data_IF_130969139673
#
_entry.id   IF_130969139673
#
_cell.length_a   1.000
_cell.length_b   1.000
_cell.length_c   1.000
_cell.angle_alpha   90.00
_cell.angle_beta   90.00
_cell.angle_gamma   90.00
#
_symmetry.space_group_name_H-M   'P 1'
#
loop_
_entity.id
_entity.type
_entity.pdbx_description
1 polymer ?
#
# COMPACT_ATOMS: atom_id res chain seq x y z
N UNK A 1 -23.20 43.95 12.98
CA UNK A 1 -22.39 42.51 13.70
C UNK A 1 -21.03 42.90 13.15
N UNK A 2 -20.14 42.78 13.07
CA UNK A 2 -18.92 43.14 12.55
C UNK A 2 -18.59 41.50 12.44
N UNK A 3 -18.65 40.65 10.50
CA UNK A 3 -17.66 39.59 10.87
C UNK A 3 -16.12 39.83 10.88
N UNK A 4 -15.94 39.68 11.74
CA UNK A 4 -14.26 39.20 11.44
C UNK A 4 -13.60 38.25 10.30
N UNK A 5 -12.90 39.19 9.55
CA UNK A 5 -12.42 38.57 8.12
C UNK A 5 -10.99 38.98 8.73
N UNK A 6 -10.18 37.50 7.89
CA UNK A 6 -9.06 37.25 7.94
C UNK A 6 -8.29 36.72 9.11
N UNK A 7 -7.53 35.55 8.81
CA UNK A 7 -6.11 34.78 9.40
C UNK A 7 -4.98 35.74 8.53
N UNK A 8 -3.79 35.89 9.29
CA UNK A 8 -2.45 36.98 8.80
C UNK A 8 -1.26 36.71 8.20
N UNK A 9 -0.30 37.14 8.03
CA UNK A 9 0.58 36.89 7.44
C UNK A 9 2.04 36.02 7.81
N UNK A 10 1.95 36.21 8.91
CA UNK A 10 2.43 34.54 10.02
C UNK A 10 2.29 33.25 9.51
N UNK A 11 0.95 33.06 8.73
CA UNK A 11 0.22 32.29 8.40
C UNK A 11 -1.21 32.71 8.05
N UNK A 12 -1.87 32.30 6.43
CA UNK A 12 -3.63 32.61 6.47
C UNK A 12 -3.75 31.94 5.03
N UNK A 13 -4.94 31.30 5.10
CA UNK A 13 -5.09 30.61 3.96
C UNK A 13 -7.17 30.75 4.20
N UNK A 14 -7.69 30.76 2.64
CA UNK A 14 -8.69 31.36 2.52
C UNK A 14 -10.11 30.93 2.86
N UNK A 15 -10.70 32.41 3.19
CA UNK A 15 -11.90 32.88 3.74
C UNK A 15 -13.54 31.97 3.82
N UNK A 16 -13.57 31.11 2.82
CA UNK A 16 -14.84 30.30 2.98
C UNK A 16 -14.60 29.14 1.46
N UNK A 17 -15.51 27.86 1.43
CA UNK A 17 -15.90 27.34 3.01
C UNK A 17 -15.27 25.91 3.26
N UNK A 18 -14.52 25.88 4.44
CA UNK A 18 -14.94 26.90 5.59
C UNK A 18 -15.62 26.91 6.15
N UNK A 19 -15.62 26.34 7.94
CA UNK A 19 -16.81 26.63 8.29
C UNK A 19 -18.52 26.64 8.05
N UNK A 20 -19.46 26.11 8.18
CA UNK A 20 -20.88 25.72 7.86
C UNK A 20 -21.61 25.57 9.36
N UNK A 21 -22.04 26.85 9.70
CA UNK A 21 -22.51 26.68 11.21
C UNK A 21 -23.92 26.59 11.31
N UNK A 22 -24.51 26.19 10.28
CA UNK A 22 -26.24 25.19 10.44
C UNK A 22 -25.80 24.52 10.38
N UNK A 23 -24.56 23.13 10.32
CA UNK A 23 -24.62 22.17 9.68
C UNK A 23 -24.10 21.10 10.53
N UNK A 24 -23.66 19.63 10.22
CA UNK A 24 -23.41 18.78 10.81
C UNK A 24 -22.08 18.33 10.97
N UNK A 25 -21.09 18.51 10.04
CA UNK A 25 -19.49 18.20 10.59
C UNK A 25 -18.70 19.10 9.46
N UNK A 26 -17.77 20.12 10.52
CA UNK A 26 -16.41 20.91 10.00
C UNK A 26 -15.02 21.04 10.65
N UNK A 27 -14.10 21.46 9.97
CA UNK A 27 -12.64 20.92 9.54
C UNK A 27 -12.00 22.37 9.82
N UNK A 28 -10.33 21.93 9.77
CA UNK A 28 -9.66 22.75 10.79
C UNK A 28 -7.83 22.61 10.46
N UNK A 29 -7.03 23.96 10.64
CA UNK A 29 -5.40 23.76 10.58
C UNK A 29 -4.58 24.54 11.94
N UNK A 30 -3.11 24.31 11.45
CA UNK A 30 -2.32 24.65 12.48
C UNK A 30 -0.54 24.27 12.28
N UNK A 31 0.37 24.70 12.72
CA UNK A 31 2.20 25.26 12.81
C UNK A 31 3.02 24.27 13.12
N UNK A 32 2.12 22.28 13.02
CA UNK A 32 2.88 21.41 12.99
C UNK A 32 2.50 20.65 11.57
N UNK A 33 2.85 18.94 11.02
CA UNK A 33 2.05 18.61 10.22
C UNK A 33 0.80 18.73 9.71
N UNK A 34 0.46 19.57 8.61
CA UNK A 34 -0.59 19.40 7.81
C UNK A 34 -0.32 19.08 6.96
N UNK A 35 -0.94 17.82 5.92
CA UNK A 35 -0.91 18.30 4.57
C UNK A 35 -1.75 17.59 3.68
N UNK A 36 -2.24 18.14 2.29
CA UNK A 36 -3.20 17.93 1.60
C UNK A 36 -2.86 18.49 0.34
N UNK A 37 -2.33 17.79 -0.90
CA UNK A 37 -1.50 18.53 -1.99
C UNK A 37 -2.14 17.65 -3.10
N UNK A 38 -1.81 18.47 -4.09
CA UNK A 38 -1.26 18.15 -5.80
C UNK A 38 0.27 19.16 -6.05
N UNK A 39 0.79 18.59 -6.28
CA UNK A 39 2.16 19.53 -7.32
C UNK A 39 1.48 21.04 -7.16
N UNK A 40 2.14 22.02 -7.89
CA UNK A 40 1.78 22.90 -8.57
C UNK A 40 0.94 22.67 -9.93
N UNK A 41 1.43 21.06 -10.05
CA UNK A 41 0.55 20.25 -11.18
C UNK A 41 -0.99 19.75 -10.79
N UNK A 42 -2.31 20.52 -11.27
CA UNK A 42 -3.62 19.94 -11.17
C UNK A 42 -3.56 18.40 -10.74
N UNK A 43 -2.47 17.52 -10.70
CA UNK A 43 -2.64 16.30 -10.98
C UNK A 43 -2.74 15.09 -10.72
N UNK A 44 -3.00 15.37 -9.09
CA UNK A 44 -2.66 14.62 -7.49
C UNK A 44 -3.64 15.11 -6.67
N UNK A 45 -3.72 14.73 -6.06
CA UNK A 45 -4.60 15.19 -4.63
C UNK A 45 -5.24 13.83 -4.06
N UNK A 46 -6.79 14.10 -2.89
CA UNK A 46 -7.76 13.28 -2.43
C UNK A 46 -9.12 14.28 -1.51
N UNK A 47 -9.93 13.65 -1.80
CA UNK A 47 -11.48 13.87 -2.36
C UNK A 47 -11.91 13.15 -0.90
N UNK A 48 -12.82 13.75 -0.49
CA UNK A 48 -13.38 13.45 0.74
C UNK A 48 -15.21 13.65 0.30
N UNK A 49 -15.80 12.75 -0.08
CA UNK A 49 -16.71 13.35 -0.76
C UNK A 49 -17.72 12.21 -0.05
N UNK A 50 -19.28 13.16 0.37
CA UNK A 50 -20.62 12.14 0.30
C UNK A 50 -21.13 12.70 -0.32
N UNK A 51 -22.06 11.60 -1.18
CA UNK A 51 -23.54 12.89 -1.51
C UNK A 51 -24.66 11.83 -1.96
N UNK A 52 -25.23 11.12 -0.70
CA UNK A 52 -26.29 10.48 -0.26
C UNK A 52 -26.35 9.44 -0.89
N UNK A 53 -25.91 8.37 -1.45
CA UNK A 53 -25.65 6.92 -1.82
C UNK A 53 -24.17 6.42 -1.59
N UNK A 54 -24.30 5.55 -0.81
CA UNK A 54 -23.14 4.58 -0.73
C UNK A 54 -21.94 4.45 -1.03
N UNK A 55 -21.96 4.58 -2.59
CA UNK A 55 -21.15 4.09 -3.52
C UNK A 55 -20.16 5.28 -3.81
N UNK A 56 -20.96 6.72 -3.49
CA UNK A 56 -19.93 7.85 -3.81
C UNK A 56 -19.68 8.58 -2.63
N UNK A 57 -20.23 7.73 -1.04
CA UNK A 57 -19.41 8.26 0.23
C UNK A 57 -18.28 8.02 0.16
N UNK A 58 -17.12 8.03 -0.14
CA UNK A 58 -15.55 7.98 -0.19
C UNK A 58 -14.49 9.07 0.03
N UNK A 59 -13.36 8.22 0.76
CA UNK A 59 -12.01 8.99 0.82
C UNK A 59 -11.59 8.53 -0.98
N UNK A 60 -10.57 8.62 -1.29
CA UNK A 60 -10.39 8.95 -2.55
C UNK A 60 -9.30 9.79 -3.64
N UNK A 61 -8.63 9.29 -4.30
CA UNK A 61 -7.56 9.94 -4.79
C UNK A 61 -8.42 10.65 -5.65
N UNK A 62 -7.96 12.25 -5.89
CA UNK A 62 -8.54 13.25 -7.26
C UNK A 62 -7.05 12.90 -8.30
N UNK A 63 -7.13 12.61 -9.21
CA UNK A 63 -7.01 12.02 -10.66
C UNK A 63 -7.37 12.58 -11.81
N UNK A 64 -6.86 12.67 -12.44
CA UNK A 64 -7.55 12.86 -14.14
C UNK A 64 -7.76 10.80 -14.74
N UNK A 65 -8.89 11.18 -15.66
CA UNK A 65 -9.09 9.87 -16.25
C UNK A 65 -8.15 9.04 -16.89
N UNK A 66 -7.19 9.38 -17.19
CA UNK A 66 -5.69 8.37 -17.02
C UNK A 66 -4.75 8.26 -16.35
N UNK A 67 -4.94 8.53 -14.90
CA UNK A 67 -3.81 8.52 -13.51
C UNK A 67 -4.52 8.10 -12.61
N UNK A 68 -5.75 7.17 -12.75
CA UNK A 68 -6.28 6.82 -11.70
C UNK A 68 -5.11 5.34 -10.92
N UNK A 69 -5.38 5.34 -9.72
CA UNK A 69 -4.80 4.11 -9.27
C UNK A 69 -3.06 4.47 -9.01
N UNK A 70 -2.67 5.65 -9.17
CA UNK A 70 -1.09 6.14 -8.90
C UNK A 70 -0.62 6.41 -7.39
N UNK A 71 -1.87 6.60 -6.75
CA UNK A 71 -1.49 7.44 -5.65
C UNK A 71 -1.44 6.37 -4.60
N UNK A 72 -0.39 5.86 -3.53
CA UNK A 72 -0.22 5.09 -2.24
C UNK A 72 -1.02 6.03 -1.15
N UNK A 73 -1.42 4.72 -0.48
CA UNK A 73 -1.56 4.71 0.71
C UNK A 73 -0.61 4.83 1.63
N UNK A 74 0.13 5.49 2.35
CA UNK A 74 1.36 5.82 3.35
C UNK A 74 2.37 4.96 2.14
N UNK A 75 3.53 4.59 2.56
CA UNK A 75 4.69 4.48 2.15
C UNK A 75 5.88 4.05 2.86
N UNK A 76 6.66 2.50 2.05
CA UNK A 76 7.44 1.76 2.83
C UNK A 76 8.18 2.02 4.63
N UNK A 77 8.63 4.01 4.68
CA UNK A 77 8.91 4.01 5.74
C UNK A 77 7.76 5.35 6.88
N UNK A 78 6.89 5.41 6.07
CA UNK A 78 5.89 5.83 6.83
C UNK A 78 4.36 5.14 6.86
N UNK A 79 4.18 3.95 7.25
CA UNK A 79 2.84 3.11 7.33
C UNK A 79 2.28 3.31 8.25
N UNK A 80 0.56 3.21 7.82
CA UNK A 80 -0.22 2.97 8.70
C UNK A 80 -0.34 2.02 9.89
N UNK A 81 -0.86 2.22 10.87
CA UNK A 81 -0.39 0.72 12.07
C UNK A 81 -1.51 -0.24 11.49
N UNK A 82 -2.71 0.68 11.20
CA UNK A 82 -3.98 -0.47 11.18
C UNK A 82 -5.14 0.18 10.46
N UNK A 83 -5.68 -0.69 9.68
CA UNK A 83 -6.98 -0.62 9.07
C UNK A 83 -8.08 -0.78 9.36
N UNK A 84 -9.05 -0.60 9.55
CA UNK A 84 -10.59 -1.04 10.05
C UNK A 84 -11.17 -0.85 9.38
N UNK A 85 -12.17 -1.83 8.86
CA UNK A 85 -13.29 -1.74 8.14
C UNK A 85 -14.01 -2.32 8.09
N UNK A 86 -15.41 -2.56 7.34
CA UNK A 86 -16.62 -3.17 7.45
C UNK A 86 -16.00 -4.35 6.56
N UNK A 87 -15.74 -4.44 5.42
CA UNK A 87 -15.52 -5.64 4.72
C UNK A 87 -13.76 -5.80 4.17
N UNK A 88 -13.98 -6.91 3.61
CA UNK A 88 -12.24 -6.85 2.96
C UNK A 88 -11.96 -5.74 1.97
N UNK A 89 -10.17 -5.35 1.44
CA UNK A 89 -9.97 -4.62 0.28
C UNK A 89 -10.08 -5.14 -1.14
N UNK A 90 -11.19 -4.13 -2.06
CA UNK A 90 -11.50 -4.56 -3.23
C UNK A 90 -10.14 -4.32 -4.21
N UNK A 91 -10.07 -5.32 -5.00
CA UNK A 91 -8.73 -5.49 -6.05
C UNK A 91 -9.32 -5.69 -7.62
N UNK A 92 -8.91 -4.57 -8.26
CA UNK A 92 -9.20 -4.93 -9.87
C UNK A 92 -8.85 -6.23 -9.80
N UNK A 93 -9.43 -7.13 -10.92
CA UNK A 93 -9.35 -8.33 -11.73
C UNK A 93 -10.52 -8.12 -12.42
N UNK A 94 -10.43 -7.73 -13.04
CA UNK A 94 -11.39 -7.81 -14.74
C UNK A 94 -10.39 -8.14 -15.82
N UNK A 95 -10.65 -9.17 -16.25
CA UNK A 95 -9.50 -9.49 -17.58
C UNK A 95 -9.18 -8.34 -18.83
N UNK A 96 -10.14 -7.37 -19.06
CA UNK A 96 -9.88 -5.99 -19.69
C UNK A 96 -8.70 -5.40 -19.17
N UNK A 97 -8.82 -5.32 -18.00
CA UNK A 97 -6.84 -4.66 -17.30
C UNK A 97 -6.13 -5.45 -17.28
N UNK A 98 -5.82 -6.67 -17.77
CA UNK A 98 -4.83 -7.41 -17.89
C UNK A 98 -4.38 -7.72 -19.01
N UNK A 99 -2.59 -8.32 -19.25
CA UNK A 99 -2.51 -8.80 -20.45
C UNK A 99 -1.81 -10.38 -19.98
N UNK A 100 -1.12 -10.82 -21.21
CA UNK A 100 -0.29 -11.60 -20.97
C UNK A 100 -0.86 -12.76 -20.24
N UNK A 101 -2.45 -13.48 -19.88
CA UNK A 101 -2.81 -14.03 -19.13
C UNK A 101 -2.90 -16.00 -19.19
N UNK A 102 -1.54 -16.20 -18.57
CA UNK A 102 -1.13 -17.59 -18.57
C UNK A 102 -1.67 -17.86 -17.10
N UNK A 103 -2.08 -19.53 -17.38
CA UNK A 103 -2.18 -20.23 -16.40
C UNK A 103 -1.29 -20.23 -15.38
N UNK A 104 -1.40 -20.78 -14.34
CA UNK A 104 0.25 -21.28 -13.26
C UNK A 104 0.48 -22.42 -13.52
N UNK A 105 1.75 -22.39 -13.99
CA UNK A 105 2.34 -23.85 -14.00
C UNK A 105 2.59 -25.15 -12.73
N UNK A 106 1.66 -25.83 -12.59
CA UNK A 106 1.50 -26.20 -11.06
C UNK A 106 2.62 -27.03 -10.77
N UNK A 107 4.07 -27.78 -11.28
CA UNK A 107 5.11 -27.90 -10.83
C UNK A 107 5.25 -26.85 -10.24
N UNK A 108 5.63 -25.43 -10.91
CA UNK A 108 6.65 -24.75 -10.38
C UNK A 108 5.65 -24.06 -9.45
N UNK A 109 4.60 -24.05 -8.98
CA UNK A 109 3.78 -23.33 -8.23
C UNK A 109 4.24 -24.29 -6.74
N UNK A 110 4.14 -25.90 -6.78
CA UNK A 110 3.73 -26.77 -5.54
C UNK A 110 5.78 -26.60 -5.37
N UNK A 111 6.82 -26.42 -6.03
CA UNK A 111 8.20 -26.11 -5.83
C UNK A 111 8.19 -24.75 -4.71
N UNK A 112 7.55 -23.97 -5.30
CA UNK A 112 7.41 -22.42 -4.67
C UNK A 112 6.64 -22.15 -3.71
N UNK A 113 5.49 -23.29 -3.13
CA UNK A 113 4.64 -23.17 -1.86
C UNK A 113 5.43 -24.30 -0.77
N UNK A 114 5.97 -24.88 -1.25
CA UNK A 114 7.02 -26.70 -0.73
C UNK A 114 8.07 -25.56 0.04
N UNK A 115 8.62 -24.52 -0.69
CA UNK A 115 9.72 -24.25 -0.40
C UNK A 115 9.81 -23.08 0.49
N UNK A 116 8.63 -22.65 0.92
CA UNK A 116 8.19 -21.35 1.65
C UNK A 116 8.72 -22.10 3.27
N UNK A 117 8.39 -20.88 4.33
CA UNK A 117 9.12 -21.53 5.49
C UNK A 117 8.07 -20.40 6.49
N UNK A 118 6.82 -21.19 7.09
CA UNK A 118 5.99 -20.89 7.38
C UNK A 118 6.63 -20.36 9.15
N UNK A 119 7.16 -19.63 9.67
CA UNK A 119 7.09 -19.19 10.93
C UNK A 119 6.82 -17.92 12.14
N UNK A 120 6.76 -18.33 13.09
CA UNK A 120 6.30 -17.75 14.62
C UNK A 120 7.44 -16.57 14.69
N UNK A 121 7.21 -15.51 14.94
CA UNK A 121 8.04 -14.39 15.41
C UNK A 121 7.44 -13.46 16.26
N UNK A 122 8.29 -12.11 16.88
CA UNK A 122 7.68 -11.38 18.11
C UNK A 122 7.93 -9.94 17.13
N UNK A 123 7.93 -9.02 17.12
CA UNK A 123 8.37 -7.76 16.34
C UNK A 123 9.14 -7.23 17.65
N UNK A 124 10.36 -7.06 17.26
CA UNK A 124 10.96 -5.81 18.51
C UNK A 124 10.78 -4.70 18.78
N UNK A 125 9.88 -3.79 17.85
CA UNK A 125 9.58 -2.53 18.16
C UNK A 125 8.10 -2.47 18.54
N UNK A 126 7.45 -3.52 18.69
CA UNK A 126 5.65 -4.15 18.95
C UNK A 126 5.39 -3.61 19.97
N UNK A 127 4.54 -2.63 20.56
CA UNK A 127 4.47 -2.41 21.83
C UNK A 127 3.51 -3.40 22.60
N UNK A 128 2.97 -5.35 22.32
CA UNK A 128 2.13 -6.00 22.60
C UNK A 128 2.99 -7.36 22.89
N UNK A 129 4.28 -7.44 22.80
CA UNK A 129 4.95 -8.36 22.91
C UNK A 129 4.19 -10.20 22.29
N UNK A 130 3.17 -9.80 21.46
CA UNK A 130 2.18 -10.76 21.08
C UNK A 130 3.35 -12.00 19.98
N UNK A 131 3.27 -13.27 20.15
CA UNK A 131 3.82 -14.04 18.97
C UNK A 131 2.65 -14.06 17.69
N UNK A 132 3.25 -13.66 17.12
CA UNK A 132 2.81 -13.68 15.13
C UNK A 132 3.02 -14.70 14.42
N UNK A 133 2.39 -15.32 13.95
CA UNK A 133 2.65 -16.33 12.42
C UNK A 133 2.73 -15.60 10.69
N UNK A 134 3.26 -16.15 10.42
CA UNK A 134 3.48 -15.64 8.82
C UNK A 134 4.67 -15.88 8.08
N UNK A 135 5.23 -15.18 7.46
CA UNK A 135 6.55 -16.17 6.54
C UNK A 135 7.80 -14.41 6.52
N UNK A 136 9.02 -14.94 6.69
CA UNK A 136 10.03 -13.62 6.68
C UNK A 136 10.71 -13.43 4.57
N UNK A 137 10.32 -12.38 4.75
CA UNK A 137 10.49 -12.03 3.46
C UNK A 137 12.11 -12.14 2.68
N UNK A 138 13.03 -12.36 3.46
CA UNK A 138 14.49 -12.39 3.02
C UNK A 138 14.79 -14.12 3.10
N UNK A 139 13.89 -15.01 3.47
CA UNK A 139 13.66 -16.71 3.45
C UNK A 139 13.19 -16.74 1.87
N UNK A 140 12.34 -16.06 1.38
CA UNK A 140 11.72 -15.78 -0.06
C UNK A 140 12.62 -15.73 -0.97
N UNK A 141 13.24 -14.19 -1.25
CA UNK A 141 14.40 -13.47 -1.76
C UNK A 141 15.46 -14.87 -1.71
N UNK A 142 15.98 -15.56 -1.27
CA UNK A 142 17.12 -16.75 -1.23
C UNK A 142 16.15 -17.76 -1.87
N UNK A 143 15.16 -18.10 -1.47
CA UNK A 143 14.30 -19.09 -2.33
C UNK A 143 14.49 -19.42 -4.20
N UNK A 144 14.21 -17.42 -4.09
CA UNK A 144 13.96 -17.47 -5.96
C UNK A 144 15.16 -18.00 -6.72
N UNK A 145 16.20 -17.61 -6.17
CA UNK A 145 17.60 -18.32 -7.35
C UNK A 145 17.60 -20.08 -7.39
N UNK A 146 17.06 -20.75 -5.93
CA UNK A 146 16.56 -22.04 -6.13
C UNK A 146 15.58 -22.42 -7.68
N UNK A 147 14.67 -21.85 -7.48
CA UNK A 147 13.85 -22.04 -8.15
C UNK A 147 13.87 -21.24 -9.93
N UNK A 148 14.79 -20.63 -9.84
CA UNK A 148 15.29 -19.92 -10.84
C UNK A 148 14.13 -18.71 -11.33
N UNK A 149 13.70 -18.07 -10.16
CA UNK A 149 12.87 -16.98 -10.50
C UNK A 149 14.09 -15.52 -9.29
N UNK A 150 12.94 -14.86 -10.10
CA UNK A 150 13.44 -13.05 -9.50
C UNK A 150 12.37 -12.80 -8.38
N UNK A 151 12.67 -11.41 -8.38
CA UNK A 151 11.53 -10.65 -7.68
C UNK A 151 10.80 -10.06 -8.57
N UNK A 152 10.87 -10.24 -9.99
CA UNK A 152 10.06 -9.91 -11.09
C UNK A 152 8.69 -10.91 -11.61
N UNK A 153 9.09 -12.14 -10.68
CA UNK A 153 8.27 -13.23 -11.12
C UNK A 153 7.39 -13.65 -10.10
N UNK A 154 7.38 -12.52 -9.02
CA UNK A 154 6.17 -12.86 -8.08
C UNK A 154 6.40 -11.58 -7.56
N UNK A 155 4.81 -10.42 -7.90
CA UNK A 155 4.22 -8.93 -7.26
C UNK A 155 4.71 -9.27 -5.72
N UNK A 156 4.16 -10.79 -5.03
CA UNK A 156 4.20 -11.17 -3.67
C UNK A 156 5.47 -10.00 -2.70
N UNK A 157 5.98 -10.32 -3.16
CA UNK A 157 7.61 -10.16 -2.54
C UNK A 157 7.86 -8.31 -2.78
N UNK A 158 8.34 -7.58 -1.57
CA UNK A 158 8.66 -6.24 -2.05
C UNK A 158 9.75 -6.04 -1.35
N UNK A 159 10.70 -5.48 -1.70
CA UNK A 159 11.77 -4.85 -1.45
C UNK A 159 12.14 -3.52 -1.85
N UNK A 160 11.94 -2.64 -0.60
CA UNK A 160 12.18 -1.01 -0.88
C UNK A 160 13.28 -0.58 -0.68
N UNK A 161 13.98 0.67 -1.60
CA UNK A 161 14.91 1.64 -0.71
C UNK A 161 14.34 1.93 0.12
N UNK A 162 15.36 1.78 1.87
CA UNK A 162 14.91 2.76 2.98
C UNK A 162 15.29 4.28 2.94
N UNK A 163 14.38 5.10 3.09
CA UNK A 163 14.40 6.69 3.05
C UNK A 163 14.48 7.11 4.22
N UNK A 164 15.01 8.15 4.38
CA UNK A 164 15.06 9.25 5.29
C UNK A 164 14.50 10.69 5.34
N UNK A 165 13.66 11.22 5.76
CA UNK A 165 13.78 12.80 5.78
C UNK A 165 14.13 13.08 6.50
N UNK A 166 15.28 14.99 6.03
CA UNK A 166 15.93 15.47 6.50
C UNK A 166 15.83 16.96 5.77
N UNK A 167 16.05 17.51 7.00
CA UNK A 167 15.57 19.41 7.25
C UNK A 167 16.64 20.17 5.90
N UNK A 168 17.11 20.63 5.20
CA UNK A 168 17.99 21.61 4.02
C UNK A 168 17.14 22.48 4.39
N UNK A 169 18.55 23.85 4.80
CA UNK A 169 17.99 25.13 4.74
C UNK A 169 18.27 25.45 2.95
N UNK A 170 17.29 26.27 2.80
CA UNK A 170 17.15 27.02 1.18
C UNK A 170 16.98 28.31 1.72
N UNK A 171 17.62 28.68 0.73
CA UNK A 171 17.15 30.72 0.42
C UNK A 171 15.67 31.18 -0.20
N UNK A 172 15.13 31.30 0.33
CA UNK A 172 13.85 32.17 -0.26
C UNK A 172 13.69 33.28 0.07
N UNK A 173 13.17 33.85 -1.14
CA UNK A 173 13.30 35.42 -1.33
C UNK A 173 12.01 35.70 -1.02
N UNK A 174 11.64 37.25 0.09
CA UNK A 174 10.27 36.86 0.99
C UNK A 174 10.67 38.72 0.71
N UNK A 175 9.41 39.42 0.31
CA UNK A 175 9.09 40.69 -0.22
C UNK A 175 8.39 41.14 0.73
N UNK A 176 8.70 42.26 1.30
CA UNK A 176 7.80 43.15 2.94
C UNK A 176 6.91 44.07 2.04
N UNK A 177 5.86 43.36 2.42
CA UNK A 177 4.46 43.63 2.06
C UNK A 177 4.24 44.93 2.30
N UNK A 178 4.87 45.93 3.15
CA UNK A 178 4.59 47.24 3.90
C UNK A 178 6.05 48.22 3.13
N UNK A 179 7.04 47.96 2.39
CA UNK A 179 8.00 48.45 2.07
C UNK A 179 8.87 48.25 0.73
N UNK A 180 8.36 47.06 -0.02
CA UNK A 180 8.28 46.48 -1.12
C UNK A 180 10.03 46.18 -1.22
N UNK A 181 10.96 45.64 -0.03
CA UNK A 181 12.37 45.49 0.35
C UNK A 181 12.20 44.14 -0.04
N UNK A 182 13.26 43.53 -1.13
CA UNK A 182 13.20 41.76 -1.16
C UNK A 182 14.27 41.67 0.05
N UNK A 183 13.89 40.77 0.70
CA UNK A 183 14.96 39.86 2.24
C UNK A 183 15.03 38.78 1.55
N UNK A 184 16.11 38.28 1.74
CA UNK A 184 16.28 36.67 1.53
C UNK A 184 16.27 36.48 3.09
N UNK A 185 15.80 35.44 3.27
CA UNK A 185 15.39 34.09 4.65
C UNK A 185 15.83 32.94 4.13
N UNK A 186 16.07 32.72 4.89
CA UNK A 186 16.42 30.95 5.21
C UNK A 186 14.84 30.07 5.61
N UNK A 187 14.63 29.20 4.47
CA UNK A 187 13.72 28.36 4.79
C UNK A 187 13.68 26.99 5.25
N UNK A 188 13.30 26.30 6.06
CA UNK A 188 13.63 24.97 6.09
C UNK A 188 12.82 24.06 5.32
N UNK A 189 13.32 23.34 4.49
CA UNK A 189 12.79 22.02 2.74
C UNK A 189 12.80 21.32 3.57
N UNK A 190 11.54 20.42 3.46
CA UNK A 190 11.86 18.65 4.07
C UNK A 190 12.11 18.12 2.40
N UNK A 191 13.28 17.18 2.49
CA UNK A 191 13.79 16.63 1.46
C UNK A 191 13.71 15.22 2.18
N UNK A 192 14.03 14.31 1.18
CA UNK A 192 13.70 12.56 1.07
C UNK A 192 15.08 12.33 0.71
N UNK A 193 16.09 11.26 1.24
CA UNK A 193 17.02 10.58 0.31
C UNK A 193 17.15 8.60 0.79
N UNK A 194 17.84 8.32 -0.12
CA UNK A 194 17.56 6.99 0.18
C UNK A 194 19.21 6.84 1.16
N UNK A 195 18.80 5.84 2.50
CA UNK A 195 19.90 5.40 2.57
C UNK A 195 20.74 4.30 2.18
N UNK A 196 21.95 4.43 1.45
CA UNK A 196 22.77 3.46 0.81
C UNK A 196 22.89 2.30 1.55
N UNK A 197 22.44 1.24 0.98
CA UNK A 197 22.68 -0.45 1.52
C UNK A 197 21.28 -1.02 2.05
N UNK A 198 20.40 0.08 2.68
CA UNK A 198 19.15 -0.17 3.59
C UNK A 198 18.13 -0.57 2.83
N UNK A 199 17.17 -1.54 2.92
CA UNK A 199 15.88 -1.91 2.39
C UNK A 199 15.07 -2.69 3.27
N UNK A 200 13.93 -1.84 3.35
CA UNK A 200 12.24 -2.28 3.85
C UNK A 200 12.34 -3.43 3.06
N UNK A 201 11.86 -4.38 4.01
CA UNK A 201 11.26 -6.01 3.20
C UNK A 201 9.83 -6.35 3.54
N UNK A 202 9.07 -6.55 3.12
CA UNK A 202 8.02 -6.48 2.95
C UNK A 202 6.91 -7.59 2.25
N UNK A 203 5.69 -8.36 2.49
CA UNK A 203 5.24 -9.28 1.66
C UNK A 203 3.86 -8.56 1.25
N UNK A 204 3.00 -9.05 0.50
CA UNK A 204 1.26 -8.99 -0.23
C UNK A 204 1.08 -10.15 0.59
N UNK A 205 0.45 -10.58 1.18
CA UNK A 205 0.02 -11.64 1.89
C UNK A 205 -1.07 -12.54 1.10
N UNK A 206 -1.77 -11.27 -0.13
CA UNK A 206 -2.85 -11.69 -0.91
C UNK A 206 -2.47 -12.60 -2.00
N UNK A 207 -1.14 -12.33 -2.31
CA UNK A 207 -0.55 -13.03 -3.38
C UNK A 207 -0.26 -14.31 -3.32
N UNK A 208 -0.22 -15.03 -2.32
CA UNK A 208 0.43 -15.77 -2.04
C UNK A 208 -1.28 -16.97 -1.98
N UNK A 209 -2.24 -16.38 -2.12
CA UNK A 209 -4.02 -17.02 -2.65
C UNK A 209 -4.03 -17.69 -3.62
N UNK A 210 -3.93 -16.94 -5.09
CA UNK A 210 -3.58 -17.50 -6.13
C UNK A 210 -2.77 -18.90 -6.59
N UNK A 211 -1.28 -19.12 -5.91
CA UNK A 211 -0.84 -20.24 -5.84
C UNK A 211 -1.53 -21.28 -5.26
N UNK A 212 -1.80 -20.84 -3.43
CA UNK A 212 -2.38 -22.24 -2.92
C UNK A 212 -3.60 -22.25 -3.42
N UNK A 213 -4.22 -22.03 -4.32
CA UNK A 213 -5.64 -22.37 -5.41
C UNK A 213 -5.01 -23.19 -6.15
N UNK A 214 -4.33 -23.19 -6.92
CA UNK A 214 -3.26 -23.64 -7.82
C UNK A 214 -3.12 -25.52 -6.99
N UNK A 215 -2.28 -24.93 -5.97
CA UNK A 215 -1.76 -26.05 -5.41
C UNK A 215 -2.83 -27.25 -4.43
N UNK A 216 -4.16 -26.75 -4.43
CA UNK A 216 -4.92 -27.22 -4.04
C UNK A 216 -6.02 -27.74 -4.75
N UNK A 217 -5.79 -27.56 -5.93
CA UNK A 217 -6.33 -28.14 -7.01
C UNK A 217 -5.78 -29.45 -7.59
N UNK A 218 -4.69 -29.16 -7.61
CA UNK A 218 -3.17 -30.75 -8.25
C UNK A 218 -3.49 -31.08 -6.82
N UNK A 219 -3.80 -30.76 -6.11
CA UNK A 219 -3.86 -31.57 -4.90
C UNK A 219 -5.18 -32.68 -4.66
N UNK A 220 -6.17 -32.34 -5.13
CA UNK A 220 -7.35 -32.79 -5.42
C UNK A 220 -6.88 -34.18 -6.67
N UNK A 221 -6.97 -33.54 -7.73
CA UNK A 221 -6.70 -33.96 -8.77
C UNK A 221 -5.30 -35.41 -8.66
N UNK A 222 -4.69 -35.24 -7.85
CA UNK A 222 -3.60 -36.51 -6.96
C UNK A 222 -4.35 -37.10 -6.04
N UNK A 223 -5.45 -36.60 -5.15
CA UNK A 223 -6.03 -37.42 -4.31
C UNK A 223 -6.73 -38.58 -5.33
N UNK A 224 -7.60 -38.08 -6.28
CA UNK A 224 -8.97 -38.48 -7.03
C UNK A 224 -8.04 -39.84 -8.01
N UNK A 225 -6.84 -39.56 -8.43
CA UNK A 225 -5.91 -40.41 -8.92
C UNK A 225 -5.71 -41.49 -8.21
N UNK A 226 -5.64 -41.09 -6.78
CA UNK A 226 -4.57 -42.41 -5.50
C UNK A 226 -5.76 -42.87 -5.27
N UNK A 227 -7.25 -42.04 -5.39
CA UNK A 227 -8.02 -43.29 -5.03
C UNK A 227 -8.93 -44.83 -5.95
N UNK A 228 -8.82 -43.77 -7.51
CA UNK A 228 -9.02 -44.65 -8.45
C UNK A 228 -8.27 -45.80 -8.33
N UNK A 229 -6.77 -45.36 -8.61
CA UNK A 229 -6.02 -46.93 -8.15
C UNK A 229 -6.02 -47.81 -6.85
N UNK A 230 -6.41 -47.39 -6.07
CA UNK A 230 -6.65 -47.82 -4.70
C UNK A 230 -7.83 -48.86 -4.80
N UNK A 231 -9.03 -48.18 -5.62
CA UNK A 231 -9.88 -49.25 -5.94
C UNK A 231 -9.74 -50.09 -6.88
N UNK A 232 -8.96 -49.97 -7.81
CA UNK A 232 -8.95 -51.05 -8.97
C UNK A 232 -7.72 -52.02 -8.45
N UNK A 233 -7.54 -51.65 -7.29
CA UNK A 233 -5.98 -52.88 -6.24
C UNK A 233 -7.38 -53.45 -5.32
N UNK A 234 -8.17 -53.09 -5.04
CA UNK A 234 -8.74 -53.36 -4.07
C UNK A 234 -9.62 -54.46 -4.70
N UNK A 235 -10.16 -54.19 -5.68
CA UNK A 235 -11.21 -55.10 -6.85
C UNK A 235 -10.08 -56.18 -7.10
N UNK A 236 -8.61 -56.11 -7.75
CA UNK A 236 -8.18 -57.15 -8.07
C UNK A 236 -7.85 -58.01 -6.93
N UNK A 237 -7.84 -57.62 -5.53
CA UNK A 237 -7.49 -58.72 -4.29
C UNK A 237 -8.72 -59.21 -4.47
N UNK A 238 -10.09 -58.83 -4.26
CA UNK A 238 -11.28 -59.26 -4.03
C UNK A 238 -11.65 -60.70 -5.20
N UNK A 239 -11.24 -60.32 -6.72
CA UNK A 239 -10.94 -61.48 -7.76
C UNK A 239 -10.21 -62.70 -7.41
N UNK A 240 -9.17 -62.58 -6.45
CA UNK A 240 -8.61 -64.05 -6.18
C UNK A 240 -8.59 -64.50 -5.06
#
# INVERSE_FOLDING_TARGET
>A
MAYFGAISPNGGTCYGKLQFTATQYPQIHGNGILQLGGDSRNEYGVVLRSNGTDEANAFRPSVNAGTTGHLYLGVANQKWRAVFAQNGTIQTSDRNAKHDITDLDPEKITAFIMGLKPSSYVFNDADSGRTHWGLISQDIEELFPQLGMTSMDFAGFIKSPKTEDYYEDVPETVTDEETGEEKTVTRKELKTRTVEGEYIYSLRYDEFIAPLICMVQKQQKQIENLERRLSALENKEEAK
#
